data_IF_189235802086
#
_entry.id   IF_189235802086
#
_cell.length_a   1.000
_cell.length_b   1.000
_cell.length_c   1.000
_cell.angle_alpha   90.00
_cell.angle_beta   90.00
_cell.angle_gamma   90.00
#
_symmetry.space_group_name_H-M   'P 1'
#
loop_
_entity.id
_entity.type
_entity.pdbx_description
1 polymer ?
#
# COMPACT_ATOMS: atom_id res chain seq x y z
N UNK A 1 11.86 25.43 -23.65
CA UNK A 1 11.59 24.34 -24.57
C UNK A 1 12.80 23.34 -24.37
N UNK A 2 12.29 22.29 -24.02
CA UNK A 2 13.48 21.03 -23.88
C UNK A 2 13.54 20.51 -25.31
N UNK A 3 14.90 20.53 -25.36
CA UNK A 3 15.39 20.05 -26.80
C UNK A 3 14.97 18.41 -26.95
N UNK A 4 14.16 18.24 -27.53
CA UNK A 4 13.59 17.08 -27.95
C UNK A 4 14.98 15.70 -28.21
N UNK A 5 15.78 15.09 -27.20
CA UNK A 5 17.07 14.32 -27.65
C UNK A 5 16.09 13.52 -28.64
N UNK A 6 17.48 13.46 -29.86
CA UNK A 6 17.31 12.37 -30.54
C UNK A 6 17.13 11.06 -30.65
N UNK A 7 15.87 9.99 -30.44
CA UNK A 7 16.06 8.93 -30.37
C UNK A 7 17.39 7.89 -29.85
N UNK A 8 18.50 7.87 -30.68
CA UNK A 8 19.45 7.23 -30.82
C UNK A 8 20.27 7.84 -29.93
N UNK A 9 20.55 8.89 -29.38
CA UNK A 9 21.26 9.79 -28.15
C UNK A 9 20.70 9.40 -27.14
N UNK A 10 19.53 9.09 -26.87
CA UNK A 10 18.89 8.54 -25.28
C UNK A 10 19.17 6.89 -25.22
N UNK A 11 18.96 6.32 -26.20
CA UNK A 11 19.96 4.96 -26.41
C UNK A 11 20.94 4.57 -26.23
N UNK A 12 22.04 5.65 -26.93
CA UNK A 12 22.85 5.27 -26.78
C UNK A 12 23.91 5.88 -25.04
N UNK A 13 23.29 6.96 -24.33
CA UNK A 13 23.16 7.57 -23.08
C UNK A 13 22.96 6.52 -22.33
N UNK A 14 21.62 6.00 -22.26
CA UNK A 14 20.82 4.87 -21.48
C UNK A 14 21.84 3.64 -21.18
N UNK A 15 22.18 3.10 -22.90
CA UNK A 15 23.76 1.82 -22.66
C UNK A 15 25.07 1.99 -22.70
N UNK A 16 25.71 3.44 -22.06
CA UNK A 16 26.69 3.57 -21.94
C UNK A 16 26.47 3.89 -19.96
N UNK A 17 25.45 4.32 -19.27
CA UNK A 17 25.22 4.69 -18.23
C UNK A 17 23.98 3.40 -17.20
N UNK A 18 23.68 2.23 -18.17
CA UNK A 18 22.90 1.34 -18.08
C UNK A 18 23.28 0.64 -16.25
N UNK A 19 21.81 0.81 -16.12
CA UNK A 19 21.55 0.56 -14.16
C UNK A 19 20.89 -0.57 -14.08
N UNK A 20 21.66 -1.83 -13.52
CA UNK A 20 21.24 -3.19 -13.69
C UNK A 20 20.22 -3.28 -12.56
N UNK A 21 20.20 -2.09 -11.61
CA UNK A 21 19.23 -1.93 -10.29
C UNK A 21 17.87 -1.96 -11.09
N UNK A 22 17.89 -0.56 -12.01
CA UNK A 22 16.73 0.16 -13.05
C UNK A 22 16.09 -1.63 -13.45
N UNK A 23 17.04 -2.48 -14.18
CA UNK A 23 16.24 -3.53 -14.92
C UNK A 23 15.62 -4.46 -13.75
N UNK A 24 16.37 -4.39 -12.83
CA UNK A 24 15.60 -5.28 -11.57
C UNK A 24 14.15 -4.49 -11.41
N UNK A 25 14.12 -3.48 -11.20
CA UNK A 25 12.82 -2.86 -10.55
C UNK A 25 11.92 -2.76 -11.76
N UNK A 26 12.24 -2.29 -12.73
CA UNK A 26 10.85 -2.64 -14.20
C UNK A 26 10.62 -4.02 -14.58
N UNK A 27 11.49 -5.16 -14.29
CA UNK A 27 11.26 -6.34 -14.49
C UNK A 27 10.04 -6.67 -13.08
N UNK A 28 10.65 -6.19 -11.99
CA UNK A 28 9.73 -6.45 -10.77
C UNK A 28 8.41 -5.74 -11.28
N UNK A 29 8.18 -4.53 -11.18
CA UNK A 29 6.95 -3.94 -11.90
C UNK A 29 6.10 -4.08 -12.60
N UNK A 30 6.94 -5.13 -13.75
CA UNK A 30 5.91 -6.16 -14.50
C UNK A 30 5.45 -7.54 -14.62
N UNK A 31 5.50 -7.77 -12.76
CA UNK A 31 5.76 -8.95 -12.50
C UNK A 31 6.55 -10.17 -13.14
N UNK A 32 7.37 -10.09 -13.71
CA UNK A 32 8.10 -11.17 -14.82
C UNK A 32 9.56 -11.52 -14.17
N UNK A 33 9.67 -12.95 -13.88
CA UNK A 33 10.64 -13.70 -13.73
C UNK A 33 11.84 -13.35 -14.76
N UNK A 34 12.74 -13.84 -14.14
CA UNK A 34 14.29 -13.42 -15.17
C UNK A 34 14.34 -14.28 -16.39
N UNK A 35 13.74 -15.52 -16.13
CA UNK A 35 13.07 -16.68 -17.36
C UNK A 35 12.62 -15.74 -18.25
N UNK A 36 11.24 -15.44 -17.73
CA UNK A 36 10.11 -15.08 -19.02
C UNK A 36 10.91 -13.55 -19.78
N UNK A 37 11.29 -12.69 -18.85
CA UNK A 37 11.89 -11.56 -19.52
C UNK A 37 12.73 -12.22 -20.60
N UNK A 38 13.65 -13.23 -20.26
CA UNK A 38 14.51 -13.69 -21.16
C UNK A 38 13.72 -13.91 -22.73
N UNK A 39 12.77 -15.03 -22.40
CA UNK A 39 12.18 -15.33 -23.43
C UNK A 39 11.66 -13.99 -24.41
N UNK A 40 10.97 -12.78 -23.88
CA UNK A 40 10.20 -12.06 -24.18
C UNK A 40 11.08 -11.68 -25.16
N UNK A 41 12.81 -11.52 -24.88
CA UNK A 41 13.90 -10.33 -25.60
C UNK A 41 14.56 -11.35 -26.69
N UNK A 42 13.96 -13.02 -26.35
CA UNK A 42 14.98 -13.27 -27.50
C UNK A 42 16.42 -13.73 -26.87
N UNK A 43 16.86 -13.80 -25.78
CA UNK A 43 18.09 -13.94 -24.79
C UNK A 43 18.16 -14.83 -24.09
N UNK A 44 19.24 -15.42 -23.32
CA UNK A 44 18.86 -16.17 -21.96
C UNK A 44 18.57 -15.62 -20.92
N UNK A 45 18.52 -17.08 -20.15
CA UNK A 45 18.15 -15.71 -18.36
C UNK A 45 19.63 -15.24 -17.56
N UNK A 46 21.18 -16.30 -18.28
CA UNK A 46 22.08 -15.45 -17.80
C UNK A 46 22.80 -14.37 -18.38
N UNK A 47 21.71 -13.88 -19.11
CA UNK A 47 22.26 -12.73 -19.82
C UNK A 47 21.51 -11.47 -19.22
N UNK A 48 20.45 -11.86 -18.86
CA UNK A 48 19.88 -11.07 -17.79
C UNK A 48 20.40 -10.52 -16.22
N UNK A 49 20.17 -12.12 -16.04
CA UNK A 49 21.07 -11.89 -14.96
C UNK A 49 22.13 -11.27 -14.54
N UNK A 50 23.03 -11.17 -15.51
CA UNK A 50 24.33 -10.45 -16.19
C UNK A 50 24.18 -9.06 -15.74
N UNK A 51 23.20 -8.65 -16.82
CA UNK A 51 23.09 -7.20 -16.69
C UNK A 51 22.64 -6.23 -15.19
N UNK A 52 21.67 -7.70 -14.88
CA UNK A 52 20.93 -6.62 -13.87
C UNK A 52 21.86 -6.64 -12.42
N UNK A 53 22.83 -7.78 -12.28
CA UNK A 53 24.11 -7.72 -11.11
C UNK A 53 25.07 -6.85 -11.85
N UNK A 54 25.12 -5.76 -13.16
CA UNK A 54 25.85 -5.23 -13.80
C UNK A 54 27.23 -5.51 -14.37
N UNK A 55 27.58 -7.09 -14.10
CA UNK A 55 28.41 -7.92 -14.23
C UNK A 55 28.59 -7.42 -15.85
N UNK A 56 27.94 -7.28 -16.83
CA UNK A 56 27.81 -7.32 -18.04
C UNK A 56 27.01 -6.26 -18.44
N UNK A 57 27.27 -5.42 -19.43
CA UNK A 57 26.45 -4.18 -20.22
C UNK A 57 25.76 -4.19 -21.44
N UNK A 58 24.18 -4.43 -21.63
CA UNK A 58 23.71 -4.52 -23.04
C UNK A 58 24.09 -3.76 -24.06
N UNK A 59 24.00 -4.19 -24.68
CA UNK A 59 23.99 -2.82 -26.42
C UNK A 59 23.10 -2.11 -26.27
N UNK A 60 22.80 -1.34 -27.37
CA UNK A 60 21.39 -0.58 -27.96
C UNK A 60 20.44 -0.91 -28.16
N UNK A 61 20.59 -1.88 -28.97
CA UNK A 61 19.46 -2.58 -29.60
C UNK A 61 19.10 -3.56 -28.48
N UNK A 62 19.70 -4.32 -27.27
CA UNK A 62 19.27 -5.22 -26.31
C UNK A 62 18.21 -3.92 -25.76
N UNK A 63 19.14 -2.60 -25.31
CA UNK A 63 17.94 -1.81 -24.26
C UNK A 63 17.05 -1.45 -24.96
N UNK A 64 16.87 -1.25 -26.26
CA UNK A 64 15.80 -1.53 -26.90
C UNK A 64 14.48 -1.93 -26.63
N UNK A 65 15.26 -3.47 -26.58
CA UNK A 65 14.03 -4.66 -26.60
C UNK A 65 13.95 -4.88 -25.13
N UNK A 66 14.80 -4.38 -24.29
CA UNK A 66 13.99 -4.04 -22.32
C UNK A 66 13.35 -3.37 -22.60
N UNK A 67 13.40 -1.64 -23.07
CA UNK A 67 12.03 -0.64 -22.86
C UNK A 67 10.86 -1.42 -23.16
N UNK A 68 11.15 -1.89 -24.63
CA UNK A 68 9.54 -2.13 -24.91
C UNK A 68 8.93 -3.47 -24.55
N UNK A 69 9.96 -4.53 -23.72
CA UNK A 69 9.33 -5.62 -23.18
C UNK A 69 8.75 -5.08 -21.68
N UNK A 70 9.42 -4.07 -21.03
CA UNK A 70 9.21 -3.51 -20.03
C UNK A 70 7.97 -2.09 -19.61
N UNK A 71 7.77 -1.92 -20.74
CA UNK A 71 6.71 -0.44 -21.54
C UNK A 71 7.47 0.88 -20.08
N UNK A 72 9.05 0.73 -20.49
CA UNK A 72 9.60 1.96 -20.13
C UNK A 72 10.49 2.59 -20.82
N UNK A 73 10.55 3.97 -20.43
CA UNK A 73 11.54 4.73 -21.53
C UNK A 73 12.96 3.96 -21.11
N UNK A 74 13.73 4.17 -22.45
CA UNK A 74 14.73 4.21 -22.41
C UNK A 74 16.10 4.76 -21.47
N UNK A 75 15.83 5.58 -21.34
CA UNK A 75 16.18 6.56 -20.09
C UNK A 75 16.37 6.30 -18.39
N UNK A 76 14.78 5.31 -18.64
CA UNK A 76 14.66 4.37 -16.90
C UNK A 76 15.85 3.57 -16.78
N UNK A 77 16.81 3.28 -18.36
CA UNK A 77 17.52 2.27 -17.24
C UNK A 77 19.32 2.99 -17.42
N UNK A 78 19.08 4.24 -17.32
CA UNK A 78 20.11 4.98 -16.96
C UNK A 78 20.08 6.28 -15.50
N UNK A 79 19.00 6.08 -14.65
CA UNK A 79 18.63 6.64 -13.81
C UNK A 79 19.38 6.10 -13.01
N UNK A 80 19.64 6.95 -11.58
CA UNK A 80 20.18 6.37 -10.52
C UNK A 80 19.45 5.27 -9.84
N UNK A 81 20.41 4.75 -8.52
CA UNK A 81 20.01 3.72 -8.18
C UNK A 81 18.00 3.70 -7.16
N UNK A 82 17.36 2.91 -7.56
CA UNK A 82 16.19 3.25 -7.17
C UNK A 82 16.42 3.51 -5.35
N UNK A 83 15.59 4.33 -5.01
CA UNK A 83 15.57 4.27 -3.54
C UNK A 83 15.67 2.72 -3.04
N UNK A 84 15.95 3.34 -1.83
CA UNK A 84 15.94 2.04 -0.63
C UNK A 84 15.33 1.96 -0.04
N UNK A 85 13.94 0.90 -0.10
CA UNK A 85 12.77 0.43 1.03
C UNK A 85 13.14 -0.58 1.93
N UNK A 86 12.64 -0.61 3.14
CA UNK A 86 12.37 -1.61 3.26
C UNK A 86 11.78 -3.06 2.95
N UNK A 87 11.61 -4.33 3.53
CA UNK A 87 10.46 -4.91 2.94
C UNK A 87 9.35 -4.84 3.56
N UNK A 88 8.68 -4.83 3.00
CA UNK A 88 6.84 -4.75 2.73
C UNK A 88 6.78 -5.72 3.72
N UNK A 89 5.62 -4.98 4.71
CA UNK A 89 4.93 -5.78 5.46
C UNK A 89 4.07 -6.12 5.22
N UNK A 90 3.69 -7.68 4.57
CA UNK A 90 2.73 -8.26 4.40
C UNK A 90 1.82 -9.27 5.38
N UNK A 91 0.28 -8.74 5.33
CA UNK A 91 -0.38 -9.47 6.23
C UNK A 91 -0.25 -10.89 6.06
N UNK A 92 0.06 -11.66 5.10
CA UNK A 92 0.33 -12.90 4.84
C UNK A 92 1.07 -13.61 4.12
N UNK A 93 2.51 -13.03 4.14
CA UNK A 93 3.98 -13.37 3.76
C UNK A 93 4.14 -15.06 3.51
N UNK A 94 3.63 -15.96 4.19
CA UNK A 94 3.76 -16.86 3.60
C UNK A 94 2.99 -17.71 2.68
N UNK A 95 1.78 -17.16 2.30
CA UNK A 95 0.98 -17.53 1.05
C UNK A 95 1.00 -16.61 -0.27
N UNK A 96 1.62 -15.83 -0.38
CA UNK A 96 2.48 -14.52 -1.57
C UNK A 96 3.35 -15.18 -1.75
N UNK A 97 3.12 -15.25 -3.19
CA UNK A 97 4.26 -15.63 -4.24
C UNK A 97 5.04 -15.09 -3.87
N UNK A 98 6.36 -15.12 -4.09
CA UNK A 98 7.66 -14.60 -4.25
C UNK A 98 7.54 -13.17 -5.67
N UNK A 99 7.07 -13.60 -6.53
CA UNK A 99 6.68 -12.69 -7.80
C UNK A 99 5.83 -11.67 -7.01
N UNK A 100 4.76 -11.64 -6.54
CA UNK A 100 3.88 -11.10 -5.82
C UNK A 100 4.82 -9.80 -5.10
N UNK A 101 5.74 -10.13 -4.47
CA UNK A 101 6.14 -9.54 -3.17
C UNK A 101 7.50 -9.09 -3.92
N UNK A 102 7.77 -9.49 -5.10
CA UNK A 102 8.96 -8.51 -5.80
C UNK A 102 8.14 -7.04 -6.75
N UNK A 103 6.90 -7.76 -7.04
CA UNK A 103 5.94 -6.91 -7.39
C UNK A 103 5.68 -5.33 -6.73
N UNK A 104 5.56 -5.85 -5.11
CA UNK A 104 5.23 -4.54 -4.51
C UNK A 104 6.06 -4.18 -3.93
N UNK A 105 7.18 -4.73 -3.46
CA UNK A 105 8.15 -4.04 -3.23
C UNK A 105 8.78 -2.89 -4.33
N UNK A 106 9.21 -3.26 -5.25
CA UNK A 106 9.22 -2.53 -6.94
C UNK A 106 8.17 -1.39 -6.67
N UNK A 107 7.09 -1.79 -6.79
CA UNK A 107 6.05 -0.86 -6.49
C UNK A 107 6.21 0.22 -5.02
N UNK A 108 6.63 -0.02 -4.44
CA UNK A 108 6.95 0.54 -3.16
C UNK A 108 8.35 1.62 -2.82
N UNK A 109 9.22 1.12 -4.29
CA UNK A 109 10.62 1.76 -4.47
C UNK A 109 9.61 2.68 -5.76
N UNK A 110 9.00 2.35 -6.81
CA UNK A 110 8.32 3.68 -7.62
C UNK A 110 8.29 4.80 -6.74
N UNK A 111 7.14 4.43 -5.99
CA UNK A 111 6.27 5.00 -5.51
C UNK A 111 7.13 6.00 -4.44
N UNK A 112 8.50 5.55 -3.41
CA UNK A 112 8.77 6.62 -2.77
C UNK A 112 10.15 7.46 -3.63
N UNK A 113 10.51 6.92 -4.61
CA UNK A 113 10.65 8.12 -5.94
C UNK A 113 10.19 8.54 -6.40
N UNK A 114 8.55 8.45 -6.98
CA UNK A 114 7.77 9.89 -7.28
C UNK A 114 7.17 10.52 -6.08
N UNK A 115 7.32 10.11 -4.67
CA UNK A 115 7.12 10.79 -3.44
C UNK A 115 8.65 12.22 -3.04
N UNK A 116 9.83 11.61 -3.50
CA UNK A 116 11.09 12.28 -3.23
C UNK A 116 10.93 13.09 -4.25
N UNK A 117 10.63 12.90 -5.50
CA UNK A 117 10.81 13.97 -6.36
C UNK A 117 9.63 14.69 -6.15
N UNK A 118 8.34 14.73 -6.19
CA UNK A 118 7.29 16.03 -5.71
C UNK A 118 7.65 16.97 -4.63
N UNK A 119 8.44 16.07 -3.77
CA UNK A 119 9.04 16.48 -2.28
C UNK A 119 10.09 18.01 -2.76
N UNK A 120 10.95 17.32 -3.65
CA UNK A 120 11.87 18.80 -4.21
C UNK A 120 10.74 19.77 -4.80
N UNK A 121 9.28 19.71 -5.10
CA UNK A 121 9.04 20.77 -6.33
C UNK A 121 7.59 21.45 -5.38
N UNK A 122 6.94 20.31 -3.93
CA UNK A 122 6.03 21.18 -2.88
C UNK A 122 6.31 20.45 -1.70
N UNK A 123 5.35 21.21 -0.76
CA UNK A 123 5.78 21.28 0.33
C UNK A 123 4.71 20.02 1.28
N UNK A 124 5.24 18.87 1.32
CA UNK A 124 4.58 17.60 2.22
C UNK A 124 4.43 17.82 3.56
N UNK A 125 3.84 17.37 4.41
CA UNK A 125 3.55 17.48 5.78
C UNK A 125 5.04 16.48 6.85
N UNK A 126 5.20 17.18 7.50
CA UNK A 126 6.43 16.17 8.18
C UNK A 126 5.91 14.97 8.37
N UNK A 127 6.77 14.18 8.17
CA UNK A 127 6.88 13.00 9.12
C UNK A 127 6.94 12.75 10.84
N UNK A 128 5.70 12.48 11.26
CA UNK A 128 5.69 12.73 12.54
C UNK A 128 4.53 11.12 13.04
N UNK A 129 5.40 10.14 13.29
CA UNK A 129 4.72 8.96 13.12
C UNK A 129 5.26 8.83 15.15
N UNK A 130 4.10 8.13 15.93
CA UNK A 130 5.00 7.75 17.39
C UNK A 130 5.62 6.39 17.29
N UNK A 131 6.97 6.28 17.62
CA UNK A 131 7.97 5.08 17.64
C UNK A 131 7.58 4.52 18.92
N UNK A 132 6.46 3.27 18.68
CA UNK A 132 6.39 3.06 19.65
C UNK A 132 6.20 0.90 19.59
N UNK A 133 7.65 0.52 19.66
CA UNK A 133 8.14 -0.55 19.60
C UNK A 133 7.20 -1.97 20.53
N UNK A 134 6.82 -2.70 20.23
CA UNK A 134 5.89 -3.78 20.48
C UNK A 134 6.58 -5.15 20.42
N UNK A 135 7.39 -5.67 21.37
CA UNK A 135 7.84 -6.77 21.55
C UNK A 135 6.94 -7.99 21.42
N UNK A 136 7.62 -9.05 20.27
CA UNK A 136 6.71 -10.23 20.25
C UNK A 136 5.87 -10.93 21.67
N UNK A 137 6.26 -10.88 22.99
CA UNK A 137 6.00 -10.65 24.22
C UNK A 137 5.10 -10.28 25.01
N UNK A 138 4.98 -8.61 24.60
CA UNK A 138 4.51 -7.49 25.01
C UNK A 138 4.43 -7.05 26.47
N UNK A 139 6.16 -7.43 26.47
CA UNK A 139 5.70 -7.32 28.04
C UNK A 139 6.13 -5.56 28.24
N UNK A 140 6.61 -4.92 27.42
CA UNK A 140 6.67 -3.15 27.34
C UNK A 140 5.55 -2.80 26.79
N UNK A 141 5.25 -3.02 25.74
CA UNK A 141 4.31 -2.17 25.05
C UNK A 141 3.38 -3.40 24.69
N UNK A 142 1.47 -2.96 25.09
CA UNK A 142 0.47 -3.91 24.33
C UNK A 142 0.33 -3.01 23.40
N UNK A 143 0.14 -3.85 21.81
CA UNK A 143 -0.57 -2.78 20.78
C UNK A 143 -2.21 -2.33 20.98
N UNK A 144 -2.84 -2.83 22.32
CA UNK A 144 -3.88 -1.60 22.86
C UNK A 144 -3.44 -0.07 23.15
N UNK A 145 -2.27 -0.40 24.09
CA UNK A 145 -1.78 0.95 24.36
C UNK A 145 -0.72 1.60 23.46
N UNK A 146 -0.15 0.88 22.81
CA UNK A 146 0.36 1.76 21.54
C UNK A 146 -0.76 2.17 20.76
N UNK A 147 -2.22 2.37 20.52
CA UNK A 147 -2.81 2.46 19.99
C UNK A 147 -3.73 3.30 20.08
N UNK A 148 -3.69 3.56 21.83
CA UNK A 148 -4.28 4.31 22.53
C UNK A 148 -2.97 5.72 22.27
N UNK A 149 -1.81 5.62 22.65
CA UNK A 149 -0.82 6.55 22.56
C UNK A 149 -1.02 7.11 21.28
N UNK A 150 -0.97 6.32 19.83
CA UNK A 150 -1.55 6.61 18.97
C UNK A 150 -2.38 8.09 18.69
N UNK A 151 -3.51 7.80 19.11
CA UNK A 151 -4.34 8.60 19.15
C UNK A 151 -4.12 9.69 20.04
N UNK A 152 -3.87 9.53 21.14
CA UNK A 152 -3.24 10.80 21.62
C UNK A 152 -2.05 11.85 20.83
N UNK A 153 -1.34 11.02 20.35
CA UNK A 153 -0.53 11.99 19.53
C UNK A 153 -0.90 12.24 18.34
N UNK A 154 -1.92 11.68 17.76
CA UNK A 154 -2.76 12.30 16.39
C UNK A 154 -3.92 13.53 17.05
N UNK A 155 -4.15 13.37 17.84
CA UNK A 155 -5.12 14.40 18.69
C UNK A 155 -6.27 14.17 18.57
N UNK A 156 -6.36 12.58 18.71
CA UNK A 156 -7.97 11.68 18.10
C UNK A 156 -9.25 11.83 19.55
N UNK A 157 -9.74 13.05 19.54
CA UNK A 157 -10.69 12.73 20.58
C UNK A 157 -11.59 11.56 20.92
N UNK A 158 -12.12 11.32 22.08
CA UNK A 158 -13.24 10.40 21.84
C UNK A 158 -13.98 10.19 20.72
N UNK A 159 -14.75 8.85 20.67
CA UNK A 159 -15.42 8.39 19.45
C UNK A 159 -14.38 7.80 18.07
N UNK A 160 -15.13 7.90 17.17
CA UNK A 160 -14.89 7.35 15.64
C UNK A 160 -13.55 8.31 14.94
N UNK A 161 -12.82 7.67 14.52
CA UNK A 161 -11.70 8.50 13.66
C UNK A 161 -12.47 9.02 12.52
N UNK A 162 -12.86 10.00 11.96
CA UNK A 162 -13.66 10.75 11.15
C UNK A 162 -12.95 10.21 9.58
N UNK A 163 -11.63 10.47 9.68
CA UNK A 163 -10.97 10.18 7.82
C UNK A 163 -9.71 9.32 9.00
N UNK A 164 -9.47 8.35 8.47
CA UNK A 164 -8.54 7.34 8.60
C UNK A 164 -7.35 7.95 7.38
N UNK A 165 -7.90 7.77 6.15
CA UNK A 165 -6.33 7.58 5.31
C UNK A 165 -5.94 9.55 5.46
N UNK A 166 -6.48 10.43 5.55
CA UNK A 166 -6.30 11.90 5.63
C UNK A 166 -5.39 11.94 7.14
N UNK A 167 -6.15 11.35 8.31
CA UNK A 167 -4.91 11.30 9.57
C UNK A 167 -3.45 11.07 9.12
N UNK A 168 -3.50 9.64 8.22
CA UNK A 168 -2.22 9.19 8.16
C UNK A 168 -1.87 9.84 7.34
N UNK A 169 -1.92 10.53 6.60
CA UNK A 169 -1.59 11.73 5.42
C UNK A 169 -0.68 12.59 6.16
N UNK A 170 -1.54 13.37 6.83
CA UNK A 170 -0.80 14.18 7.30
C UNK A 170 -0.03 14.33 8.87
N UNK A 171 -0.11 12.81 9.12
CA UNK A 171 1.45 12.69 9.89
C UNK A 171 2.41 12.16 8.55
N UNK A 172 2.41 12.60 7.22
CA UNK A 172 3.32 12.63 6.68
C UNK A 172 3.32 11.01 5.92
N UNK A 173 2.79 10.07 6.07
CA UNK A 173 2.62 8.84 5.64
C UNK A 173 2.25 9.07 4.12
N UNK A 174 3.14 8.84 2.95
CA UNK A 174 2.14 8.63 1.71
C UNK A 174 1.58 7.49 1.81
N UNK A 175 0.03 7.27 0.76
CA UNK A 175 -1.17 6.68 0.65
C UNK A 175 -1.55 6.51 -0.72
N UNK A 176 -1.57 5.77 -0.97
CA UNK A 176 -1.47 5.24 -2.58
C UNK A 176 -2.54 4.04 -2.94
N UNK A 177 -3.12 3.39 -3.94
CA UNK A 177 -3.73 2.07 -4.38
C UNK A 177 -2.50 2.06 -5.46
N UNK A 178 -2.78 0.46 -5.62
CA UNK A 178 -1.90 -0.34 -6.43
C UNK A 178 -2.47 -0.30 -7.58
N UNK A 179 -1.50 -1.35 -9.13
CA UNK A 179 -2.13 -0.90 -10.20
C UNK A 179 -3.50 -2.22 -10.07
N UNK A 180 -4.35 -2.15 -11.08
CA UNK A 180 -5.45 -3.17 -10.77
C UNK A 180 -4.89 -4.62 -11.18
N UNK A 181 -5.00 -5.98 -10.59
CA UNK A 181 -4.23 -6.97 -11.16
C UNK A 181 -3.28 -7.75 -10.42
N UNK A 182 -2.73 -6.89 -9.75
CA UNK A 182 -2.26 -7.41 -7.96
C UNK A 182 -3.14 -7.55 -7.27
N UNK A 183 -3.72 -8.75 -7.57
CA UNK A 183 -4.78 -9.54 -6.39
C UNK A 183 -4.16 -10.75 -5.44
N UNK A 184 -3.04 -10.45 -5.43
CA UNK A 184 -2.82 -11.50 -4.89
C UNK A 184 -1.93 -10.88 -3.36
N UNK A 185 -1.72 -9.65 -3.03
CA UNK A 185 -1.56 -8.96 -2.12
C UNK A 185 -2.78 -8.20 -1.77
N UNK A 186 -2.90 -8.01 -0.42
CA UNK A 186 -4.09 -6.86 0.55
C UNK A 186 -3.19 -5.96 0.89
N UNK A 187 -3.46 -4.64 1.83
CA UNK A 187 -2.90 -3.88 1.83
C UNK A 187 -1.68 -3.86 2.53
N UNK A 188 -0.37 -2.99 2.10
CA UNK A 188 0.52 -3.00 2.77
C UNK A 188 1.21 -1.85 3.12
N UNK A 189 2.37 -2.09 4.56
CA UNK A 189 3.49 -0.62 4.54
C UNK A 189 4.52 -1.20 4.25
N UNK A 190 5.27 -0.06 4.08
CA UNK A 190 6.82 -0.16 4.29
C UNK A 190 7.34 1.45 4.11
N UNK A 191 8.27 1.44 5.13
CA UNK A 191 9.68 2.29 5.28
C UNK A 191 10.21 2.43 3.74
N UNK A 192 10.48 4.05 3.55
CA UNK A 192 11.58 4.09 2.51
C UNK A 192 12.55 5.67 2.99
N UNK A 193 13.62 5.73 2.59
CA UNK A 193 14.48 6.54 2.77
C UNK A 193 14.17 7.69 2.78
N UNK A 194 13.16 8.23 2.06
CA UNK A 194 11.74 9.88 2.31
C UNK A 194 10.75 9.45 3.46
N UNK A 195 9.80 8.87 3.17
CA UNK A 195 8.71 8.93 3.53
C UNK A 195 8.16 7.02 3.86
N UNK A 196 7.97 6.92 5.12
CA UNK A 196 6.46 5.47 4.79
C UNK A 196 5.22 5.88 4.43
N UNK A 197 5.49 4.93 3.49
CA UNK A 197 3.93 4.29 2.66
C UNK A 197 3.33 3.10 2.72
N UNK A 198 2.01 3.48 2.54
CA UNK A 198 0.93 2.52 3.04
C UNK A 198 0.27 2.45 1.45
N UNK A 199 0.24 1.02 1.15
CA UNK A 199 -0.34 0.88 -0.62
C UNK A 199 -1.47 -0.19 -0.39
N UNK A 200 -2.91 0.42 -1.08
CA UNK A 200 -3.40 -0.48 -0.59
C UNK A 200 -3.89 -0.45 -1.69
N UNK A 201 -4.93 -1.98 -2.26
CA UNK A 201 -5.38 -3.14 -3.11
C UNK A 201 -7.11 -2.56 -2.93
N UNK A 202 -6.96 -1.88 -4.49
CA UNK A 202 -8.32 -1.76 -4.74
C UNK A 202 -9.94 -2.65 -4.81
N UNK A 203 -9.24 -3.84 -5.01
CA UNK A 203 -9.96 -4.97 -5.45
C UNK A 203 -11.29 -5.37 -4.40
N UNK A 204 -11.26 -4.90 -3.29
CA UNK A 204 -12.33 -5.12 -2.09
C UNK A 204 -13.20 -4.06 -2.11
N UNK A 205 -13.56 -2.72 -2.89
CA UNK A 205 -13.35 -1.77 -2.64
C UNK A 205 -15.10 -1.80 -1.81
N UNK A 206 -14.12 -1.55 -0.35
CA UNK A 206 -15.42 -1.64 0.85
C UNK A 206 -14.59 -0.66 1.83
N UNK A 207 -15.16 0.60 1.96
CA UNK A 207 -15.27 1.44 2.87
C UNK A 207 -14.87 1.15 4.72
N UNK A 208 -15.90 0.44 4.66
CA UNK A 208 -14.95 -0.59 5.72
C UNK A 208 -13.70 -0.86 6.24
N UNK A 209 -13.49 -1.79 5.48
CA UNK A 209 -12.86 -2.75 5.33
C UNK A 209 -11.13 -1.78 4.91
N UNK A 210 -11.30 -1.20 4.03
CA UNK A 210 -10.36 0.02 3.93
C UNK A 210 -9.58 0.58 5.15
N UNK A 211 -10.61 1.15 6.03
CA UNK A 211 -10.67 2.06 7.54
C UNK A 211 -9.19 1.18 8.03
N UNK A 212 -10.24 -0.23 8.35
CA UNK A 212 -9.76 -1.56 9.31
C UNK A 212 -8.12 -1.57 8.39
N UNK A 213 -7.59 -2.00 7.45
CA UNK A 213 -6.73 -1.98 6.57
C UNK A 213 -5.51 -1.29 6.85
N UNK A 214 -6.21 0.52 6.76
CA UNK A 214 -5.08 1.47 6.92
C UNK A 214 -4.66 1.31 8.23
N UNK A 215 -5.54 1.38 9.37
CA UNK A 215 -5.05 1.13 10.74
C UNK A 215 -4.11 -0.11 11.02
N UNK A 216 -4.68 -0.59 10.35
CA UNK A 216 -3.62 -2.23 10.82
C UNK A 216 -2.42 -1.90 10.08
N UNK A 217 -1.74 -1.13 8.93
CA UNK A 217 -0.77 -0.79 8.23
C UNK A 217 -0.24 0.11 8.72
N UNK A 218 -1.03 1.12 9.32
CA UNK A 218 -0.35 2.05 10.58
C UNK A 218 0.33 1.37 11.72
N UNK A 219 -0.21 0.61 12.21
CA UNK A 219 -0.30 0.04 13.36
C UNK A 219 1.68 -0.71 13.15
N UNK A 220 1.73 -1.59 12.16
CA UNK A 220 2.97 -1.92 11.82
C UNK A 220 3.49 -0.86 11.57
N UNK A 221 3.30 0.41 10.54
CA UNK A 221 4.81 1.38 11.03
C UNK A 221 5.01 2.30 12.11
N UNK A 222 4.26 2.03 13.08
CA UNK A 222 4.05 2.53 14.95
C UNK A 222 5.51 1.66 15.52
N UNK A 223 4.37 0.05 15.65
CA UNK A 223 5.11 -0.93 16.38
C UNK A 223 6.43 -1.86 16.12
N UNK A 224 6.39 -1.70 14.91
CA UNK A 224 7.34 -2.84 14.11
C UNK A 224 8.40 -2.78 12.93
N UNK A 225 8.72 -1.74 13.24
CA UNK A 225 10.02 -0.60 12.51
C UNK A 225 11.16 -2.11 12.38
N UNK A 226 11.61 -2.95 13.19
CA UNK A 226 12.51 -3.71 12.92
C UNK A 226 12.54 -5.30 13.52
N UNK A 227 10.86 -5.60 13.51
CA UNK A 227 10.28 -6.81 13.44
C UNK A 227 10.36 -7.28 11.74
N UNK A 228 10.52 -8.36 11.93
CA UNK A 228 10.85 -9.74 10.83
C UNK A 228 9.35 -9.84 10.32
N UNK A 229 9.09 -8.95 8.87
CA UNK A 229 7.78 -8.91 8.75
C UNK A 229 6.86 -10.11 8.48
N UNK A 230 5.38 -10.13 8.59
CA UNK A 230 4.61 -11.41 8.39
C UNK A 230 4.37 -12.31 9.18
N UNK A 231 5.26 -12.30 9.94
CA UNK A 231 5.13 -13.31 11.39
C UNK A 231 3.94 -13.19 12.46
N UNK A 232 3.13 -14.36 12.43
CA UNK A 232 1.62 -14.61 12.84
C UNK A 232 1.35 -13.63 14.03
N UNK A 233 2.93 -13.39 14.92
CA UNK A 233 2.73 -12.38 16.59
C UNK A 233 2.30 -11.15 15.87
N UNK A 234 3.02 -10.43 14.88
CA UNK A 234 3.22 -9.59 14.39
C UNK A 234 2.13 -8.79 13.83
N UNK A 235 1.51 -9.90 12.87
CA UNK A 235 -0.09 -10.01 12.47
C UNK A 235 -0.84 -9.87 13.45
N UNK A 236 -1.12 -10.25 14.43
CA UNK A 236 -1.88 -10.34 15.28
C UNK A 236 -2.16 -8.68 16.10
N UNK A 237 -1.09 -8.77 16.41
CA UNK A 237 -0.30 -7.13 17.40
C UNK A 237 -1.07 -6.06 16.27
N UNK A 238 -0.73 -5.79 14.89
CA UNK A 238 -1.08 -5.26 14.05
C UNK A 238 -2.79 -5.14 13.89
N UNK A 239 -3.62 -6.28 13.72
CA UNK A 239 -4.83 -6.27 14.36
C UNK A 239 -5.28 -5.68 15.18
N UNK A 240 -4.57 -6.12 16.48
CA UNK A 240 -5.50 -5.58 17.87
C UNK A 240 -5.30 -4.45 18.21
N UNK A 241 -4.30 -3.87 17.39
CA UNK A 241 -3.69 -2.44 17.06
C UNK A 241 -4.70 -1.73 16.53
N UNK A 242 -5.23 -2.43 15.46
CA UNK A 242 -6.21 -1.62 14.73
C UNK A 242 -7.58 -1.57 14.98
N UNK A 243 -7.87 -2.66 16.28
CA UNK A 243 -9.18 -2.76 16.73
C UNK A 243 -9.19 -1.64 17.76
N UNK A 244 -8.06 -1.65 18.51
CA UNK A 244 -8.45 -0.93 19.73
C UNK A 244 -8.41 0.96 19.02
N UNK A 245 -7.35 1.35 18.10
CA UNK A 245 -7.66 2.34 17.55
C UNK A 245 -8.84 2.92 16.72
N UNK A 246 -9.59 2.01 16.15
CA UNK A 246 -10.80 2.20 15.61
C UNK A 246 -11.79 2.38 16.37
N UNK A 247 -11.78 1.43 17.54
CA UNK A 247 -13.14 0.98 18.35
C UNK A 247 -12.30 1.31 19.77
N UNK A 248 -12.24 2.18 20.68
CA UNK A 248 -11.71 2.12 21.95
C UNK A 248 -12.35 0.95 23.13
N UNK A 249 -11.26 0.14 23.75
CA UNK A 249 -12.56 -1.15 24.65
C UNK A 249 -13.28 -0.29 25.15
N UNK A 250 -13.45 0.98 25.97
CA UNK A 250 -13.41 1.67 26.79
C UNK A 250 -15.20 2.32 26.63
N UNK A 251 -14.92 2.54 24.99
CA UNK A 251 -15.76 3.37 24.51
C UNK A 251 -17.09 2.50 24.05
N UNK A 252 -16.71 1.49 23.32
CA UNK A 252 -17.27 0.06 22.64
C UNK A 252 -17.93 -0.55 23.50
N UNK A 253 -17.39 -0.87 24.91
CA UNK A 253 -17.99 -2.33 25.55
C UNK A 253 -19.24 -2.17 25.84
N UNK A 254 -19.41 -1.05 26.31
CA UNK A 254 -21.03 -0.91 26.48
C UNK A 254 -21.94 -1.15 25.35
N UNK A 255 -21.87 -0.95 24.14
CA UNK A 255 -22.64 -1.16 23.21
C UNK A 255 -22.62 -2.09 22.12
N UNK A 256 -21.34 -3.03 22.59
CA UNK A 256 -21.82 -4.21 21.97
C UNK A 256 -22.62 -5.28 22.61
N UNK A 257 -23.05 -6.43 21.63
CA UNK A 257 -24.70 -7.11 21.65
C UNK A 257 -23.37 -8.67 22.59
N UNK A 258 -24.14 -8.95 23.33
CA UNK A 258 -23.44 -10.29 24.13
C UNK A 258 -23.77 -11.61 22.96
N UNK A 259 -24.94 -11.71 22.43
CA UNK A 259 -25.59 -12.78 21.41
C UNK A 259 -25.64 -12.17 20.21
N UNK A 260 -26.17 -12.67 19.41
CA UNK A 260 -26.65 -12.08 17.97
C UNK A 260 -28.41 -12.64 17.88
N UNK A 261 -28.89 -12.64 19.08
CA UNK A 261 -30.58 -12.41 18.83
C UNK A 261 -31.31 -11.58 19.19
N UNK A 262 -32.86 -11.17 18.62
CA UNK A 262 -33.57 -10.33 18.91
C UNK A 262 -33.23 -9.07 17.62
N UNK A 263 -32.53 -8.31 18.74
CA UNK A 263 -32.31 -6.65 17.80
C UNK A 263 -30.32 -6.47 17.19
N UNK A 264 -29.55 -7.51 18.01
CA UNK A 264 -28.81 -7.26 18.40
C UNK A 264 -27.81 -7.20 16.51
N UNK A 265 -28.37 -7.99 15.24
CA UNK A 265 -27.85 -7.37 14.44
C UNK A 265 -28.34 -5.72 13.78
N UNK A 266 -29.33 -5.10 13.92
CA UNK A 266 -29.80 -3.79 13.60
C UNK A 266 -28.92 -3.44 14.81
N UNK A 267 -28.80 -3.01 16.06
CA UNK A 267 -27.49 -2.82 16.84
C UNK A 267 -25.96 -2.60 16.55
N UNK A 268 -25.82 -4.02 15.81
CA UNK A 268 -24.38 -4.03 14.79
C UNK A 268 -24.20 -3.18 13.71
N UNK A 269 -24.95 -3.10 13.41
CA UNK A 269 -25.31 -2.11 11.78
C UNK A 269 -25.58 -0.65 12.25
N UNK A 270 -26.14 -0.34 13.29
CA UNK A 270 -25.70 1.33 13.67
C UNK A 270 -24.16 1.45 14.37
N UNK A 271 -24.17 1.01 14.53
CA UNK A 271 -22.46 0.46 15.27
C UNK A 271 -21.27 0.37 14.53
N UNK A 272 -21.53 -0.02 13.00
CA UNK A 272 -20.94 -0.39 11.37
C UNK A 272 -20.76 0.58 11.12
N UNK A 273 -21.90 1.78 11.27
CA UNK A 273 -22.18 3.14 10.20
C UNK A 273 -21.21 4.07 11.26
N UNK A 274 -21.62 4.14 13.04
CA UNK A 274 -20.96 5.23 13.74
C UNK A 274 -19.39 5.13 13.86
N UNK A 275 -19.11 3.33 13.90
CA UNK A 275 -17.87 3.62 13.88
C UNK A 275 -16.74 3.66 12.86
N UNK A 276 -17.40 3.20 11.51
CA UNK A 276 -16.95 3.06 10.23
C UNK A 276 -16.15 1.43 9.91
N UNK A 277 -16.44 0.59 10.53
CA UNK A 277 -15.79 -0.05 10.50
C UNK A 277 -17.06 -1.31 10.09
N UNK A 278 -16.40 -2.71 9.94
CA UNK A 278 -17.03 -3.84 9.55
C UNK A 278 -17.98 -4.97 11.07
N UNK A 279 -19.13 -5.41 10.12
CA UNK A 279 -19.79 -6.05 10.61
C UNK A 279 -18.86 -7.62 11.22
N UNK A 280 -17.82 -7.77 10.69
CA UNK A 280 -17.20 -8.59 11.31
C UNK A 280 -15.73 -8.26 12.09
N UNK A 281 -15.49 -7.07 11.84
CA UNK A 281 -14.59 -6.48 13.09
C UNK A 281 -15.22 -5.88 14.48
N UNK A 282 -16.79 -5.85 14.27
CA UNK A 282 -17.16 -5.72 14.89
C UNK A 282 -17.39 -7.12 16.12
N UNK A 283 -17.70 -8.17 15.29
CA UNK A 283 -18.35 -8.99 15.89
C UNK A 283 -16.52 -10.02 16.66
N UNK A 284 -15.69 -9.81 16.02
CA UNK A 284 -13.99 -10.11 16.66
C UNK A 284 -13.75 -9.16 17.57
N UNK A 285 -14.36 -7.77 17.50
CA UNK A 285 -13.90 -6.77 18.68
C UNK A 285 -14.68 -7.23 20.22
N UNK A 286 -16.14 -7.79 19.97
CA UNK A 286 -17.02 -8.35 20.89
C UNK A 286 -16.43 -9.60 21.83
N UNK A 287 -16.03 -10.79 20.69
CA UNK A 287 -15.17 -12.05 21.23
C UNK A 287 -13.81 -11.43 21.88
N UNK A 288 -13.22 -10.29 21.44
CA UNK A 288 -11.80 -9.90 22.21
C UNK A 288 -11.82 -9.47 23.03
N UNK A 289 -12.86 -8.83 23.53
CA UNK A 289 -13.17 -8.17 24.67
C UNK A 289 -13.94 -9.42 25.83
N UNK A 290 -14.86 -10.44 25.48
CA UNK A 290 -14.87 -11.28 26.43
C UNK A 290 -16.78 -11.21 26.90
N UNK A 291 -17.18 -9.87 25.63
CA UNK A 291 -18.83 -9.77 25.66
C UNK A 291 -19.16 -11.02 24.70
N UNK A 292 -19.49 -11.04 24.18
CA UNK A 292 -19.65 -12.29 23.34
C UNK A 292 -18.56 -13.89 23.47
N UNK A 293 -19.28 -14.48 23.67
CA UNK A 293 -18.52 -15.93 24.23
C UNK A 293 -18.03 -16.26 23.02
N UNK A 294 -17.51 -18.06 22.67
CA UNK A 294 -17.02 -18.59 21.42
C UNK A 294 -18.24 -18.98 20.57
N UNK A 295 -19.20 -19.11 21.25
CA UNK A 295 -20.44 -19.92 20.55
C UNK A 295 -21.03 -18.81 19.93
N UNK A 296 -21.38 -18.10 20.83
CA UNK A 296 -21.99 -16.74 19.95
C UNK A 296 -21.79 -16.35 19.09
N UNK A 297 -19.83 -16.16 19.04
CA UNK A 297 -19.04 -15.41 17.76
C UNK A 297 -19.17 -16.51 16.83
N UNK A 298 -19.03 -18.24 17.14
CA UNK A 298 -19.00 -18.51 15.62
C UNK A 298 -20.58 -18.88 15.31
N UNK A 299 -21.76 -18.65 15.87
CA UNK A 299 -22.98 -18.79 15.23
C UNK A 299 -23.47 -17.36 14.23
N UNK A 300 -22.85 -16.43 15.03
CA UNK A 300 -22.68 -14.94 14.17
C UNK A 300 -22.11 -14.66 12.97
N UNK A 301 -20.94 -15.82 13.02
CA UNK A 301 -19.72 -16.14 11.81
C UNK A 301 -21.06 -17.02 10.42
N UNK A 302 -21.25 -18.11 11.09
CA UNK A 302 -22.18 -18.63 10.61
C UNK A 302 -23.17 -17.61 9.81
N UNK A 303 -23.77 -17.08 10.25
CA UNK A 303 -25.07 -15.90 9.64
C UNK A 303 -24.32 -15.19 9.03
N UNK A 304 -23.61 -14.76 9.38
CA UNK A 304 -22.44 -13.76 8.22
C UNK A 304 -22.66 -14.31 6.66
N UNK A 305 -21.80 -16.00 7.03
CA UNK A 305 -21.67 -16.85 5.91
C UNK A 305 -23.42 -16.94 4.96
N UNK A 306 -24.22 -17.10 5.42
CA UNK A 306 -25.45 -17.66 5.19
C UNK A 306 -26.13 -16.51 4.31
N UNK A 307 -25.85 -15.29 5.21
CA UNK A 307 -26.22 -14.10 4.21
C UNK A 307 -25.45 -13.43 3.36
N UNK A 308 -24.42 -14.21 2.53
CA UNK A 308 -23.33 -14.10 1.66
C UNK A 308 -22.33 -12.73 2.25
N UNK A 309 -22.56 -12.59 3.49
CA UNK A 309 -21.95 -10.66 4.29
C UNK A 309 -21.01 -11.36 4.53
N UNK A 310 -19.77 -12.40 4.13
CA UNK A 310 -18.37 -12.54 4.27
C UNK A 310 -17.61 -12.08 2.66
N UNK A 311 -18.94 -11.92 1.53
CA UNK A 311 -18.28 -11.52 0.32
C UNK A 311 -18.63 -9.78 0.59
N UNK A 312 -19.50 -9.85 0.17
CA UNK A 312 -20.38 -7.75 0.54
C UNK A 312 -21.28 -7.93 1.68
N UNK A 313 -20.86 -7.43 2.66
CA UNK A 313 -21.86 -6.67 3.77
C UNK A 313 -22.61 -5.23 3.72
N UNK A 314 -23.50 -5.30 3.84
CA UNK A 314 -24.17 -3.83 3.70
C UNK A 314 -24.13 -2.89 4.58
N UNK A 315 -24.13 -1.48 4.27
CA UNK A 315 -23.65 -0.58 4.40
C UNK A 315 -24.30 0.73 3.94
N UNK A 316 -24.01 2.06 4.44
CA UNK A 316 -24.71 3.10 3.55
C UNK A 316 -23.41 3.46 2.60
N UNK A 317 -22.20 3.40 3.07
CA UNK A 317 -20.99 4.48 2.81
C UNK A 317 -20.86 3.33 1.85
N UNK A 318 -20.43 3.75 0.54
CA UNK A 318 -20.26 3.10 -1.04
C UNK A 318 -18.82 3.68 -1.33
N UNK A 319 -18.43 4.46 -0.70
CA UNK A 319 -17.08 5.36 -1.75
C UNK A 319 -16.00 5.32 -0.41
N UNK A 320 -15.52 5.06 -1.08
CA UNK A 320 -13.66 4.68 -0.03
C UNK A 320 -13.50 6.01 0.41
N UNK A 321 -12.51 6.06 1.48
CA UNK A 321 -11.29 7.72 1.30
C UNK A 321 -10.83 7.30 0.42
N UNK A 322 -10.43 8.72 0.09
CA UNK A 322 -9.77 9.36 -0.97
C UNK A 322 -8.26 9.50 -0.31
N UNK A 323 -6.83 9.29 -1.13
CA UNK A 323 -5.73 9.83 -0.92
C UNK A 323 -5.74 10.90 -1.02
N UNK A 324 -4.63 11.98 -0.56
CA UNK A 324 -4.77 13.24 -1.07
C UNK A 324 -3.38 13.81 -1.29
N UNK A 325 -2.21 13.66 -0.93
CA UNK A 325 -0.92 14.42 -0.72
C UNK A 325 -0.65 14.06 -2.20
N UNK A 326 -0.14 12.63 -2.82
CA UNK A 326 0.29 12.65 -3.91
C UNK A 326 -0.76 13.51 -4.74
N UNK A 327 -1.98 13.08 -4.93
CA UNK A 327 -3.24 13.83 -6.25
C UNK A 327 -2.89 15.27 -6.03
N UNK A 328 -2.75 15.71 -5.09
CA UNK A 328 -2.93 17.37 -4.74
C UNK A 328 -1.46 17.77 -4.97
N UNK A 329 -0.34 17.31 -4.82
CA UNK A 329 1.12 17.56 -5.16
C UNK A 329 0.75 17.54 -6.69
N UNK A 330 0.43 16.69 -8.05
CA UNK A 330 -0.06 16.92 -9.24
C UNK A 330 -0.59 17.75 -9.61
N UNK A 331 -1.78 17.62 -8.80
CA UNK A 331 -2.64 19.11 -9.08
C UNK A 331 -2.07 20.36 -8.56
N UNK A 332 -1.18 20.94 -7.72
CA UNK A 332 -0.36 21.67 -7.55
C UNK A 332 0.79 22.24 -8.61
N UNK A 333 1.88 21.02 -9.38
CA UNK A 333 2.44 20.97 -10.63
C UNK A 333 1.70 21.77 -11.24
N UNK A 334 0.72 20.57 -12.17
CA UNK A 334 -0.99 21.34 -12.89
C UNK A 334 -0.53 22.96 -13.42
N UNK A 335 -1.45 23.22 -12.03
CA UNK A 335 -2.00 24.66 -11.55
C UNK A 335 -0.22 25.81 -12.48
N UNK A 336 1.07 24.94 -11.65
CA UNK A 336 2.44 25.77 -12.28
C UNK A 336 2.54 25.57 -13.82
N UNK A 337 1.55 24.82 -14.65
CA UNK A 337 2.16 24.49 -15.65
C UNK A 337 2.77 23.43 -16.14
N UNK A 338 3.25 22.56 -15.09
CA UNK A 338 3.97 21.74 -15.35
C UNK A 338 2.90 20.29 -15.66
N UNK A 339 2.86 19.50 -16.60
CA UNK A 339 2.32 18.26 -16.65
C UNK A 339 2.95 17.00 -16.37
N UNK A 340 2.42 16.24 -16.26
CA UNK A 340 3.18 14.76 -16.13
C UNK A 340 4.17 14.16 -16.75
N UNK A 341 4.38 14.71 -18.21
CA UNK A 341 5.04 14.45 -19.06
C UNK A 341 7.01 14.64 -18.96
N UNK A 342 6.20 16.30 -18.62
CA UNK A 342 7.15 17.59 -18.12
C UNK A 342 7.72 17.24 -16.70
N UNK A 343 7.07 16.85 -16.13
CA UNK A 343 7.56 16.28 -14.50
C UNK A 343 8.50 15.10 -14.76
N UNK A 344 8.04 14.44 -14.88
CA UNK A 344 8.34 12.79 -15.41
C UNK A 344 9.58 12.98 -16.87
N UNK A 345 9.84 13.85 -17.18
CA UNK A 345 11.24 14.37 -18.51
C UNK A 345 12.43 13.73 -17.70
N UNK A 346 13.09 13.16 -18.36
CA UNK A 346 14.99 12.69 -17.98
C UNK A 346 14.87 11.82 -16.57
N UNK A 347 13.45 11.19 -16.35
CA UNK A 347 13.85 10.03 -15.32
C UNK A 347 13.11 8.87 -16.15
N UNK A 348 12.83 8.87 -16.92
CA UNK A 348 12.09 7.48 -17.74
C UNK A 348 11.06 6.81 -16.74
N UNK A 349 10.71 7.42 -15.82
CA UNK A 349 9.58 6.44 -15.26
C UNK A 349 8.09 6.53 -15.99
N UNK A 350 6.96 5.25 -15.76
CA UNK A 350 6.18 5.18 -16.81
C UNK A 350 4.83 6.18 -15.88
N UNK A 351 4.25 6.92 -17.03
CA UNK A 351 3.65 7.87 -16.41
C UNK A 351 2.24 7.46 -16.44
N UNK A 352 2.14 6.12 -16.61
CA UNK A 352 0.70 5.29 -16.46
C UNK A 352 1.00 4.64 -15.02
N UNK A 353 2.06 4.44 -13.99
CA UNK A 353 1.96 4.29 -12.98
C UNK A 353 2.22 5.26 -12.17
N UNK A 354 2.33 6.44 -12.50
CA UNK A 354 2.95 8.01 -11.45
C UNK A 354 0.78 8.26 -11.50
N UNK A 355 0.04 8.27 -12.77
CA UNK A 355 -1.15 8.80 -12.78
C UNK A 355 -2.18 7.55 -11.76
N UNK A 356 -1.49 6.38 -11.14
CA UNK A 356 -1.99 5.57 -10.62
C UNK A 356 -1.55 5.87 -9.24
N UNK A 357 -0.37 5.59 -9.14
CA UNK A 357 -0.21 6.12 -7.65
C UNK A 357 -0.72 7.79 -7.40
N UNK A 358 -0.58 8.66 -7.93
CA UNK A 358 -1.75 9.91 -7.85
C UNK A 358 -2.63 10.02 -8.06
N UNK A 359 -3.32 8.79 -8.01
CA UNK A 359 -5.13 9.07 -7.88
C UNK A 359 -5.78 9.15 -7.05
N UNK A 360 -6.77 10.39 -6.91
CA UNK A 360 -7.31 9.44 -5.78
C UNK A 360 -8.62 8.91 -5.28
N UNK A 361 -8.89 7.54 -6.15
CA UNK A 361 -9.74 6.29 -6.32
C UNK A 361 -9.05 5.46 -7.64
N UNK A 362 -9.64 4.42 -7.00
CA UNK A 362 -8.90 3.25 -7.79
C UNK A 362 -9.54 3.44 -9.18
N UNK A 363 -8.00 3.24 -9.97
CA UNK A 363 -8.25 3.03 -11.82
C UNK A 363 -8.58 1.76 -11.78
N UNK A 364 -10.14 1.87 -12.46
CA UNK A 364 -10.40 0.85 -13.30
C UNK A 364 -8.98 0.10 -14.14
N UNK A 365 -9.05 -1.05 -14.10
CA UNK A 365 -8.38 -1.68 -15.51
C UNK A 365 -9.11 -1.45 -16.48
N UNK A 366 -9.12 -0.66 -17.41
CA UNK A 366 -9.71 -0.04 -18.64
C UNK A 366 -9.08 -2.04 -19.30
N UNK A 367 -10.60 -2.71 -19.25
CA UNK A 367 -10.80 -4.06 -20.21
C UNK A 367 -10.59 -2.89 -21.89
N UNK A 368 -9.24 -3.20 -22.40
CA UNK A 368 -9.13 -2.73 -23.90
C UNK A 368 -10.23 -3.36 -24.35
N UNK A 369 -11.38 -2.86 -25.05
CA UNK A 369 -12.22 -3.67 -25.80
C UNK A 369 -11.35 -4.59 -26.75
N UNK A 370 -11.61 -5.94 -27.04
CA UNK A 370 -11.12 -6.72 -27.59
C UNK A 370 -11.70 -7.16 -29.18
#
# INVERSE_FOLDING_TARGET
>A
MAEVRRPSQTLAAAASFFNGERLTMARQLKGLKKSHLATLIKMSPASVTAWESGAKQPNRATVAKLALALQVEPQFFGGGAPPKTDKPNFRSLRSTPQIAQDEAEAYGRFVAEIAGMLENAVEFPEVLLPDLPTDPDERSMTPEKAARAAREYFGVGPGPVQHVVRLVERSGVVVVFSEPGVAAIDAYSLHSATRPIIVLNPVKDDYYRQRFDVAHELGHLIMHHDAEPGGKVVEEQANRFASEFLMPADEIAPFLPASTAGKAWAKLADLKEYWGVSLAALLYRARALGIMNDVSYRNAVIRMSQNGWRRAEPGRISSLEMPSMLPRAREVLHEAGVDEESFLTGSGLPVGLYKIAASRVPVSAMREPT
#
